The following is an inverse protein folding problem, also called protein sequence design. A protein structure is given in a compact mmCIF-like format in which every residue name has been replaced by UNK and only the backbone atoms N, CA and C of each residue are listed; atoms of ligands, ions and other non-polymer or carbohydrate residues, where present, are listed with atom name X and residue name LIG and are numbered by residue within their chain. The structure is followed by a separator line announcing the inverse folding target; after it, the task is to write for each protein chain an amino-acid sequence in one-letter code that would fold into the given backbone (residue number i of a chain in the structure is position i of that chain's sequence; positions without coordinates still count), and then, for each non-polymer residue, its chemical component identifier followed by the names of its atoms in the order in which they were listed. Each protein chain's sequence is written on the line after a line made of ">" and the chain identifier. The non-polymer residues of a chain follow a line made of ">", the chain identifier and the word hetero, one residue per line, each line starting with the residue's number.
data_IF_913185291152
#
_entry.id   IF_913185291152
#
_cell.length_a   1.000
_cell.length_b   1.000
_cell.length_c   1.000
_cell.angle_alpha   90.00
_cell.angle_beta   90.00
_cell.angle_gamma   90.00
#
_symmetry.space_group_name_H-M   'P 1'
#
loop_
_entity.id
_entity.type
_entity.pdbx_description
1 polymer ?
#
# COMPACT_ATOMS: atom_id res chain seq x y z
N UNK A 1 -4.38 13.96 -10.60
CA UNK A 1 -3.58 13.79 -9.04
C UNK A 1 -4.31 13.87 -8.15
N UNK A 2 -5.18 14.53 -7.65
CA UNK A 2 -5.90 14.77 -6.94
C UNK A 2 -6.84 13.73 -6.11
N UNK A 3 -7.45 12.99 -7.13
CA UNK A 3 -8.82 11.78 -7.09
C UNK A 3 -7.90 10.49 -6.39
N UNK A 4 -6.43 10.37 -7.20
CA UNK A 4 -5.44 9.27 -6.46
C UNK A 4 -5.16 8.98 -5.76
N UNK A 5 -4.46 10.80 -5.40
CA UNK A 5 -4.02 10.59 -3.49
C UNK A 5 -4.91 10.49 -3.35
N UNK A 6 -6.42 10.98 -3.21
CA UNK A 6 -7.68 11.21 -2.16
C UNK A 6 -7.73 9.46 -1.92
N UNK A 7 -7.66 8.80 -3.17
CA UNK A 7 -8.11 7.04 -3.09
C UNK A 7 -7.23 6.73 -2.04
N UNK A 8 -5.50 6.90 -2.53
CA UNK A 8 -4.37 6.44 -1.81
C UNK A 8 -4.82 6.47 -0.17
N UNK A 9 -4.86 7.47 -0.08
CA UNK A 9 -5.43 8.00 1.35
C UNK A 9 -6.02 7.34 1.92
N UNK A 10 -7.26 7.08 1.73
CA UNK A 10 -8.28 6.22 2.17
C UNK A 10 -8.32 4.78 2.19
N UNK A 11 -6.89 4.27 1.25
CA UNK A 11 -6.54 2.65 1.31
C UNK A 11 -5.89 2.87 2.36
N UNK A 12 -4.63 3.34 3.04
CA UNK A 12 -4.05 3.57 3.40
C UNK A 12 -4.61 3.69 5.01
N UNK A 13 -5.55 4.56 5.28
CA UNK A 13 -6.37 4.71 6.36
C UNK A 13 -7.11 3.50 6.56
N UNK A 14 -7.87 2.69 6.25
CA UNK A 14 -8.46 1.29 5.83
C UNK A 14 -7.20 0.66 6.35
N UNK A 15 -6.40 0.26 5.44
CA UNK A 15 -4.99 -0.55 6.12
C UNK A 15 -4.79 -0.64 7.15
N UNK A 16 -4.37 0.80 7.98
CA UNK A 16 -4.16 1.41 8.71
C UNK A 16 -4.90 0.54 10.34
N UNK A 17 -6.49 1.02 9.50
CA UNK A 17 -7.79 0.75 10.59
C UNK A 17 -7.73 -0.94 10.62
N UNK A 18 -7.15 -1.95 9.80
CA UNK A 18 -7.49 -3.10 9.96
C UNK A 18 -6.45 -3.86 10.77
N UNK A 19 -5.05 -3.13 10.44
CA UNK A 19 -3.79 -3.57 11.29
C UNK A 19 -3.89 -3.11 12.73
N UNK A 20 -4.57 -1.68 13.18
CA UNK A 20 -4.88 -1.72 14.19
C UNK A 20 -5.23 -2.41 15.00
N UNK A 21 -6.62 -2.86 14.23
CA UNK A 21 -7.80 -3.84 15.44
C UNK A 21 -7.10 -5.38 15.32
N UNK A 22 -6.54 -5.43 14.17
CA UNK A 22 -5.44 -7.58 14.38
C UNK A 22 -4.92 -7.33 15.13
N UNK A 23 -3.73 -5.55 15.44
CA UNK A 23 -2.57 -6.03 16.24
C UNK A 23 -3.81 -6.15 17.81
N UNK A 24 -4.47 -5.57 18.24
CA UNK A 24 -5.06 -5.58 19.48
C UNK A 24 -6.17 -7.31 19.64
N UNK A 25 -5.71 -7.94 18.60
CA UNK A 25 -6.28 -9.23 18.59
C UNK A 25 -4.97 -10.38 18.58
N UNK A 26 -5.56 -11.46 17.35
CA UNK A 26 -5.06 -12.66 17.99
C UNK A 26 -3.09 -12.72 17.40
N UNK A 27 -2.74 -11.52 17.18
CA UNK A 27 -1.25 -11.42 16.78
C UNK A 27 -0.38 -11.14 17.78
N UNK A 28 -1.16 -10.33 19.06
CA UNK A 28 -0.10 -10.06 19.83
C UNK A 28 -0.52 -11.32 21.43
N UNK A 29 -1.27 -12.19 21.15
CA UNK A 29 -1.78 -13.26 22.21
C UNK A 29 -0.71 -14.02 22.15
N UNK A 30 -0.39 -14.81 23.20
CA UNK A 30 0.72 -15.84 23.52
C UNK A 30 -0.61 -17.28 23.15
N UNK A 31 -0.70 -17.67 22.56
CA UNK A 31 -1.81 -18.80 22.17
C UNK A 31 -0.99 -19.59 21.50
N UNK A 32 -0.42 -21.12 22.34
CA UNK A 32 0.69 -22.16 21.87
C UNK A 32 -0.01 -23.16 21.26
N UNK A 33 -1.78 -22.92 20.87
CA UNK A 33 -2.79 -24.15 20.85
C UNK A 33 -3.04 -24.02 19.35
N UNK A 34 -2.81 -22.94 18.70
CA UNK A 34 -2.95 -23.08 17.15
C UNK A 34 -1.47 -23.27 16.22
N UNK A 35 -0.41 -23.65 16.72
CA UNK A 35 0.32 -24.47 16.57
C UNK A 35 -0.08 -25.66 15.37
N UNK A 36 -1.31 -25.63 14.43
CA UNK A 36 -1.34 -26.49 13.82
C UNK A 36 -0.95 -26.35 12.18
N UNK A 37 0.66 -26.94 12.09
CA UNK A 37 1.30 -27.29 11.02
C UNK A 37 1.68 -25.95 10.44
N UNK A 38 3.52 -25.70 10.75
CA UNK A 38 4.02 -24.97 9.29
C UNK A 38 3.64 -25.01 8.11
N UNK A 39 3.96 -24.22 7.29
CA UNK A 39 3.96 -24.01 5.95
C UNK A 39 3.92 -22.93 5.26
N UNK A 40 4.22 -22.36 3.92
CA UNK A 40 4.30 -21.21 3.46
C UNK A 40 2.90 -20.51 3.53
N UNK A 41 1.96 -20.69 3.41
CA UNK A 41 1.02 -20.21 3.44
C UNK A 41 0.57 -19.32 4.57
N UNK A 42 1.27 -20.10 6.35
CA UNK A 42 1.49 -19.67 7.56
C UNK A 42 2.85 -18.40 7.56
N UNK A 43 3.65 -18.91 7.48
CA UNK A 43 4.96 -17.94 7.01
C UNK A 43 4.74 -16.75 6.45
N UNK A 44 3.98 -16.94 5.25
CA UNK A 44 3.32 -15.39 4.67
C UNK A 44 2.31 -14.80 5.60
N UNK A 45 1.52 -15.59 6.18
CA UNK A 45 0.48 -14.64 7.17
C UNK A 45 1.34 -13.76 8.33
N UNK A 46 2.40 -14.43 9.13
CA UNK A 46 3.34 -13.46 9.31
C UNK A 46 4.37 -12.83 9.26
N UNK A 47 4.70 -13.11 8.26
CA UNK A 47 5.30 -12.90 7.16
C UNK A 47 4.70 -10.94 7.22
N UNK A 48 3.08 -10.70 7.10
CA UNK A 48 2.42 -9.68 6.75
C UNK A 48 1.89 -9.25 8.21
N UNK A 49 2.48 -9.54 9.38
CA UNK A 49 1.92 -8.65 10.28
C UNK A 49 1.45 -7.73 10.57
N UNK A 50 0.64 -7.45 11.68
CA UNK A 50 -0.33 -5.96 11.74
C UNK A 50 1.14 -5.01 11.93
N UNK A 51 1.74 -5.39 12.67
CA UNK A 51 2.70 -4.47 12.67
C UNK A 51 3.68 -4.24 12.01
N UNK A 52 3.83 -4.96 11.02
CA UNK A 52 5.13 -4.49 9.71
C UNK A 52 3.73 -3.67 8.57
N UNK A 53 2.55 -4.18 8.43
CA UNK A 53 1.35 -3.54 7.61
C UNK A 53 1.47 -1.52 7.96
N UNK A 54 1.47 -1.41 9.32
CA UNK A 54 1.75 -0.28 10.34
C UNK A 54 2.89 0.72 9.71
N UNK A 55 3.92 -0.17 9.65
CA UNK A 55 5.11 0.27 8.69
C UNK A 55 5.70 0.70 7.82
N UNK A 56 4.54 -0.13 6.32
CA UNK A 56 4.15 -0.39 5.09
C UNK A 56 3.29 1.20 5.10
N UNK A 57 2.50 1.49 6.09
CA UNK A 57 1.60 2.46 6.03
C UNK A 57 2.02 3.45 5.74
N UNK A 58 2.87 3.58 6.77
CA UNK A 58 3.86 4.62 7.35
C UNK A 58 5.18 5.42 6.45
N UNK A 59 5.66 4.41 5.84
CA UNK A 59 6.31 4.36 4.65
C UNK A 59 5.95 4.47 3.18
N UNK A 60 4.97 4.47 2.76
CA UNK A 60 3.51 5.03 1.52
C UNK A 60 3.44 6.29 1.91
N UNK A 61 2.82 6.83 3.32
CA UNK A 61 2.46 7.91 3.34
C UNK A 61 3.88 8.83 3.42
N UNK A 62 5.26 8.83 3.67
CA UNK A 62 6.50 8.98 3.48
C UNK A 62 6.47 9.42 2.51
N UNK A 63 6.71 8.34 1.07
CA UNK A 63 6.44 8.27 -0.28
C UNK A 63 5.37 9.48 -1.05
N UNK A 64 4.29 9.69 -0.76
CA UNK A 64 3.33 10.31 -0.87
C UNK A 64 3.76 11.66 -0.69
N UNK A 65 4.19 12.00 0.11
CA UNK A 65 4.49 12.97 1.16
C UNK A 65 6.13 14.21 0.11
N UNK A 66 6.53 13.18 0.14
CA UNK A 66 8.01 13.42 -0.91
C UNK A 66 7.47 13.78 -2.20
N UNK A 67 6.18 13.24 -2.76
CA UNK A 67 5.99 13.54 -3.66
C UNK A 67 4.17 14.62 -3.97
N UNK A 68 4.29 15.34 -2.99
CA UNK A 68 3.06 16.04 -2.84
C UNK A 68 3.72 17.39 -3.47
N UNK A 69 3.07 18.22 -4.41
CA UNK A 69 3.86 19.53 -5.12
C UNK A 69 4.98 19.29 -6.35
N UNK A 70 5.22 20.37 -6.56
CA UNK A 70 6.36 20.10 -7.68
C UNK A 70 7.56 19.49 -7.32
N UNK A 71 8.21 18.47 -8.22
CA UNK A 71 8.91 16.98 -8.09
C UNK A 71 9.49 16.54 -8.99
N UNK A 72 10.81 16.13 -9.31
CA UNK A 72 11.45 15.67 -10.09
C UNK A 72 11.11 14.07 -9.94
N UNK A 73 10.52 13.31 -10.94
CA UNK A 73 10.17 11.87 -10.67
C UNK A 73 11.60 10.97 -11.86
N UNK A 74 12.16 10.07 -11.61
CA UNK A 74 12.80 9.64 -12.65
C UNK A 74 11.81 8.64 -13.00
N UNK A 75 11.24 8.47 -14.99
CA UNK A 75 10.50 7.83 -15.06
C UNK A 75 11.50 6.12 -14.80
N UNK A 76 10.82 4.53 -15.47
CA UNK A 76 11.42 3.50 -15.83
C UNK A 76 12.42 3.85 -16.99
N UNK A 77 12.31 4.67 -18.06
CA UNK A 77 13.09 4.68 -18.93
C UNK A 77 14.40 5.36 -19.52
N UNK A 78 14.47 6.05 -17.79
CA UNK A 78 15.86 6.30 -17.86
C UNK A 78 16.13 7.85 -18.29
N UNK A 79 14.98 8.46 -18.66
CA UNK A 79 15.39 9.60 -19.52
C UNK A 79 14.87 10.80 -18.01
N UNK A 80 15.44 11.58 -17.35
CA UNK A 80 15.39 12.50 -16.43
C UNK A 80 14.38 13.97 -17.62
N UNK A 81 13.56 14.08 -17.64
CA UNK A 81 12.53 15.22 -18.35
C UNK A 81 12.07 15.26 -17.64
N UNK A 82 12.00 16.61 -17.52
CA UNK A 82 10.71 17.75 -16.80
C UNK A 82 9.32 17.00 -17.79
N UNK A 83 9.10 15.81 -17.30
CA UNK A 83 7.73 15.42 -17.66
C UNK A 83 6.63 15.64 -17.08
N UNK A 84 5.94 17.20 -17.20
CA UNK A 84 4.25 17.06 -16.84
C UNK A 84 3.23 15.98 -16.93
N UNK A 85 4.03 15.09 -16.48
CA UNK A 85 3.30 14.14 -15.90
C UNK A 85 2.08 14.44 -14.96
N UNK A 86 0.58 14.42 -15.70
CA UNK A 86 -0.60 14.62 -14.46
C UNK A 86 -0.17 14.00 -12.87
N UNK A 87 0.36 12.72 -13.10
CA UNK A 87 0.43 12.14 -11.64
C UNK A 87 2.03 11.21 -12.04
N UNK A 88 2.58 11.63 -10.79
CA UNK A 88 3.86 10.86 -10.34
C UNK A 88 3.88 9.50 -10.79
N UNK A 89 4.43 8.47 -11.17
CA UNK A 89 4.86 7.82 -11.39
C UNK A 89 4.63 6.59 -10.54
N UNK A 90 5.36 6.57 -9.43
CA UNK A 90 6.02 6.64 -8.54
C UNK A 90 4.58 6.29 -7.31
N UNK A 91 3.66 7.56 -7.50
CA UNK A 91 2.47 7.95 -6.90
C UNK A 91 1.58 6.40 -7.29
N UNK A 92 1.57 6.39 -8.54
CA UNK A 92 1.03 5.14 -9.59
C UNK A 92 1.32 4.07 -9.11
N UNK A 93 2.90 3.62 -8.82
CA UNK A 93 3.12 2.74 -8.71
C UNK A 93 2.24 1.83 -7.09
N UNK A 94 2.07 2.96 -6.37
CA UNK A 94 1.26 3.02 -4.73
C UNK A 94 -0.13 2.47 -5.09
N UNK A 95 -0.88 2.71 -6.20
CA UNK A 95 -2.17 2.13 -6.89
C UNK A 95 -2.12 0.45 -6.63
N UNK A 96 -0.93 -0.31 -7.07
CA UNK A 96 -0.54 -1.65 -7.50
C UNK A 96 -1.62 -2.70 -6.86
N UNK A 97 -1.29 -2.50 -5.14
CA UNK A 97 -1.84 -3.79 -4.32
C UNK A 97 -3.34 -3.75 -4.40
N UNK A 98 -4.21 -2.38 -4.93
CA UNK A 98 -5.45 -2.10 -5.17
C UNK A 98 -6.09 -2.74 -6.39
N UNK A 99 -4.73 -3.10 -6.99
CA UNK A 99 -5.25 -3.11 -8.87
C UNK A 99 -6.14 -4.71 -9.22
N UNK A 100 -5.87 -6.20 -8.62
CA UNK A 100 -6.48 -7.18 -8.66
C UNK A 100 -7.31 -7.35 -7.81
N UNK A 101 -8.19 -6.75 -7.03
CA UNK A 101 -9.22 -7.50 -6.21
C UNK A 101 -10.51 -6.07 -6.12
N UNK A 102 -11.32 -6.32 -7.76
CA UNK A 102 -12.21 -5.53 -7.84
C UNK A 102 -13.32 -5.66 -6.62
N UNK A 103 -13.52 -6.86 -6.04
CA UNK A 103 -14.63 -6.46 -4.96
C UNK A 103 -14.31 -5.61 -3.34
N UNK A 104 -12.93 -5.26 -3.29
CA UNK A 104 -12.76 -4.92 -2.47
C UNK A 104 -12.76 -3.31 -2.89
N UNK A 105 -12.48 -2.76 -3.89
CA UNK A 105 -12.49 -1.54 -4.00
C UNK A 105 -12.83 -0.65 -5.11
N UNK A 106 -14.39 -0.82 -5.56
CA UNK A 106 -15.06 -0.28 -6.46
C UNK A 106 -14.44 1.17 -7.19
N UNK A 107 -14.00 1.98 -6.67
CA UNK A 107 -13.23 3.29 -6.97
C UNK A 107 -12.11 3.34 -7.63
N UNK A 108 -11.55 2.11 -7.70
CA UNK A 108 -10.43 1.94 -8.27
C UNK A 108 -10.56 2.23 -9.75
N UNK A 109 -9.30 2.88 -10.34
CA UNK A 109 -9.51 3.48 -11.77
C UNK A 109 -8.40 2.87 -12.63
N UNK A 110 -8.68 1.74 -13.80
CA UNK A 110 -7.88 1.53 -14.85
C UNK A 110 -6.75 2.65 -14.90
N UNK A 111 -7.08 3.58 -15.27
CA UNK A 111 -5.89 4.68 -15.15
C UNK A 111 -4.71 5.12 -13.70
N UNK A 112 -5.07 4.33 -13.23
CA UNK A 112 -3.90 4.22 -11.83
C UNK A 112 -3.38 3.48 -11.84
N UNK A 113 -3.18 2.22 -12.38
CA UNK A 113 -2.78 1.23 -13.33
C UNK A 113 -0.97 1.53 -13.57
N UNK A 114 -0.07 1.37 -13.38
CA UNK A 114 1.17 1.86 -14.12
C UNK A 114 1.14 0.99 -15.20
N UNK A 115 1.89 1.35 -16.26
CA UNK A 115 1.87 0.77 -17.78
C UNK A 115 3.05 -0.26 -17.50
#
# INVERSE_FOLDING_TARGET
>A
MDDLIAFLRARLDEDEQLAQAADQGCWTNEYDEFRCRGGAEFEHLLHHSPARVLREVGAKRLVMAMHEGSHECSDLDDNCLWVELRVCPTVKALALPYADHPDYHPDYREEWRPE
#
